data_IF_660518356831
#
_entry.id   IF_660518356831
#
_cell.length_a   1.000
_cell.length_b   1.000
_cell.length_c   1.000
_cell.angle_alpha   90.00
_cell.angle_beta   90.00
_cell.angle_gamma   90.00
#
_symmetry.space_group_name_H-M   'P 1'
#
loop_
_entity.id
_entity.type
_entity.pdbx_description
1 polymer ?
#
# COMPACT_ATOMS: atom_id res chain seq x y z
N UNK A 1 -20.80 32.43 -40.97
CA UNK A 1 -21.70 31.41 -40.47
C UNK A 1 -21.34 30.92 -38.94
N UNK A 2 -22.71 31.10 -38.74
CA UNK A 2 -23.04 31.01 -37.09
C UNK A 2 -22.85 29.54 -36.99
N UNK A 3 -21.76 29.30 -36.34
CA UNK A 3 -21.46 27.76 -36.02
C UNK A 3 -22.84 27.47 -34.83
N UNK A 4 -23.26 25.97 -35.09
CA UNK A 4 -24.29 25.73 -34.15
C UNK A 4 -23.72 24.85 -33.27
N UNK A 5 -24.40 24.73 -32.46
CA UNK A 5 -23.78 23.17 -31.02
C UNK A 5 -23.98 21.90 -32.19
N UNK A 6 -22.70 21.06 -31.91
CA UNK A 6 -22.59 20.35 -32.57
C UNK A 6 -23.64 18.67 -32.24
N UNK A 7 -24.24 19.14 -31.02
CA UNK A 7 -25.03 17.91 -30.79
C UNK A 7 -26.66 18.24 -31.41
N UNK A 8 -26.98 17.06 -31.81
CA UNK A 8 -28.01 16.77 -33.04
C UNK A 8 -29.12 17.71 -32.27
N UNK A 9 -30.02 17.99 -33.54
CA UNK A 9 -31.33 18.57 -33.07
C UNK A 9 -31.28 19.94 -32.18
N UNK A 10 -29.80 20.43 -31.83
CA UNK A 10 -29.58 21.60 -30.97
C UNK A 10 -29.67 23.02 -32.19
N UNK A 11 -30.59 23.56 -32.32
CA UNK A 11 -30.45 24.63 -33.26
C UNK A 11 -30.25 26.07 -32.72
N UNK A 12 -29.56 26.34 -31.21
CA UNK A 12 -28.56 27.09 -30.50
C UNK A 12 -27.38 27.13 -31.17
N UNK A 13 -27.08 28.64 -30.48
CA UNK A 13 -25.46 29.11 -31.19
C UNK A 13 -24.33 28.60 -30.32
N UNK A 14 -23.29 28.21 -30.85
CA UNK A 14 -22.37 27.83 -30.27
C UNK A 14 -22.12 28.63 -29.50
N UNK A 15 -21.35 28.47 -28.33
CA UNK A 15 -20.84 29.41 -27.31
C UNK A 15 -19.16 29.35 -26.16
N UNK A 16 -19.24 27.66 -26.02
CA UNK A 16 -17.61 27.27 -25.97
C UNK A 16 -17.51 25.69 -26.19
N UNK A 17 -16.04 25.43 -26.86
CA UNK A 17 -15.54 24.36 -27.08
C UNK A 17 -15.17 24.01 -26.04
N UNK A 18 -14.87 22.40 -25.82
CA UNK A 18 -14.84 21.44 -25.05
C UNK A 18 -13.25 20.90 -25.89
N UNK A 19 -12.10 21.15 -25.11
CA UNK A 19 -10.71 20.92 -25.18
C UNK A 19 -10.60 19.26 -25.34
N UNK A 20 -11.10 18.53 -24.27
CA UNK A 20 -11.16 17.22 -24.27
C UNK A 20 -11.53 16.26 -25.36
N UNK A 21 -12.72 16.98 -25.96
CA UNK A 21 -13.61 16.31 -27.01
C UNK A 21 -13.75 17.22 -28.74
N UNK A 22 -13.02 18.04 -28.77
CA UNK A 22 -13.19 19.02 -29.57
C UNK A 22 -14.31 19.49 -30.09
N UNK A 23 -15.61 19.56 -29.09
CA UNK A 23 -16.92 19.97 -29.79
C UNK A 23 -17.23 20.85 -29.40
N UNK A 24 -17.80 21.61 -30.45
CA UNK A 24 -18.55 23.17 -30.11
C UNK A 24 -19.82 23.02 -29.55
N UNK A 25 -20.45 23.14 -28.01
CA UNK A 25 -21.33 23.19 -27.61
C UNK A 25 -22.03 24.57 -27.23
N UNK A 26 -23.29 25.00 -26.88
CA UNK A 26 -23.95 25.59 -26.16
C UNK A 26 -23.97 25.64 -24.95
N UNK A 27 -24.42 26.49 -23.93
CA UNK A 27 -24.15 26.66 -22.77
C UNK A 27 -24.82 25.49 -22.14
N UNK A 28 -25.82 25.02 -22.46
CA UNK A 28 -26.60 24.50 -22.03
C UNK A 28 -26.05 22.68 -22.09
N UNK A 29 -25.85 22.20 -23.19
CA UNK A 29 -24.71 20.94 -23.63
C UNK A 29 -23.93 20.88 -23.07
N UNK A 30 -22.72 22.07 -23.05
CA UNK A 30 -21.67 22.23 -22.21
C UNK A 30 -22.04 21.82 -20.80
N UNK A 31 -22.94 22.33 -20.20
CA UNK A 31 -23.17 22.34 -18.55
C UNK A 31 -23.60 20.31 -18.08
N UNK A 32 -24.75 20.19 -19.50
CA UNK A 32 -24.55 18.66 -19.51
C UNK A 32 -23.48 17.84 -19.37
N UNK A 33 -22.90 18.24 -20.82
CA UNK A 33 -21.21 17.32 -20.64
C UNK A 33 -20.48 17.44 -19.71
N UNK A 34 -20.10 18.79 -19.05
CA UNK A 34 -19.40 18.83 -17.52
C UNK A 34 -20.04 18.09 -16.72
N UNK A 35 -21.19 18.08 -16.33
CA UNK A 35 -21.86 16.96 -15.22
C UNK A 35 -21.85 15.57 -15.79
N UNK A 36 -22.08 14.83 -16.99
CA UNK A 36 -21.80 13.59 -16.87
C UNK A 36 -20.01 13.35 -17.08
N UNK A 37 -19.12 14.09 -17.74
CA UNK A 37 -17.85 14.03 -16.96
C UNK A 37 -17.42 14.15 -15.48
N UNK A 38 -18.14 14.90 -14.98
CA UNK A 38 -18.00 14.94 -13.42
C UNK A 38 -18.38 13.84 -12.74
N UNK A 39 -19.55 13.47 -13.33
CA UNK A 39 -19.95 11.76 -12.75
C UNK A 39 -19.51 10.68 -13.29
N UNK A 40 -18.64 10.53 -14.24
CA UNK A 40 -17.78 9.86 -14.51
C UNK A 40 -16.30 10.27 -13.79
N UNK A 41 -15.83 10.87 -13.69
CA UNK A 41 -14.54 11.27 -12.75
C UNK A 41 -14.23 10.86 -11.98
N UNK A 42 -15.24 11.44 -11.07
CA UNK A 42 -15.64 11.49 -8.78
C UNK A 42 -15.55 10.02 -8.87
N UNK A 43 -16.31 9.06 -9.49
CA UNK A 43 -16.05 7.45 -8.75
C UNK A 43 -14.30 6.96 -9.25
N UNK A 44 -14.08 7.60 -10.34
CA UNK A 44 -12.41 7.13 -10.44
C UNK A 44 -11.66 7.87 -9.50
N UNK A 45 -11.51 8.74 -9.12
CA UNK A 45 -10.50 9.43 -7.98
C UNK A 45 -10.66 8.97 -7.11
N UNK A 46 -12.21 8.68 -6.59
CA UNK A 46 -12.78 7.40 -5.71
C UNK A 46 -11.93 6.07 -5.65
N UNK A 47 -11.81 5.14 -6.54
CA UNK A 47 -10.79 4.37 -6.77
C UNK A 47 -10.06 4.45 -7.11
N UNK A 48 -9.18 5.47 -7.51
CA UNK A 48 -8.17 5.43 -7.19
C UNK A 48 -7.53 6.22 -5.61
N UNK A 49 -7.98 6.78 -4.83
CA UNK A 49 -7.80 7.24 -3.67
C UNK A 49 -7.91 5.80 -2.62
N UNK A 50 -9.05 4.77 -3.33
CA UNK A 50 -9.24 3.41 -2.53
C UNK A 50 -7.87 2.68 -2.60
N UNK A 51 -7.22 2.84 -3.98
CA UNK A 51 -6.17 1.83 -3.84
C UNK A 51 -4.88 2.08 -3.43
N UNK A 52 -4.51 3.91 -3.68
CA UNK A 52 -3.99 4.51 -2.75
C UNK A 52 -4.13 3.83 -1.45
N UNK A 53 -4.67 4.15 -0.45
CA UNK A 53 -4.84 3.78 0.80
C UNK A 53 -4.48 2.28 0.89
N UNK A 54 -4.84 0.93 0.19
CA UNK A 54 -4.75 -0.01 -0.20
C UNK A 54 -3.45 -0.45 -0.17
N UNK A 55 -2.54 0.24 -0.90
CA UNK A 55 -1.05 0.15 -1.26
C UNK A 55 -0.45 0.83 0.28
N UNK A 56 -1.38 1.98 0.76
CA UNK A 56 -0.18 2.11 1.58
C UNK A 56 -0.47 1.51 2.94
N UNK A 57 -1.89 0.67 2.94
CA UNK A 57 -1.77 -0.51 3.81
C UNK A 57 -0.40 -1.83 4.19
N UNK A 58 -0.35 -1.63 2.91
CA UNK A 58 0.69 -2.72 2.46
C UNK A 58 2.17 -2.41 3.09
N UNK A 59 2.02 -2.17 4.51
CA UNK A 59 3.27 -1.59 4.99
C UNK A 59 4.44 -2.34 5.34
N UNK A 60 5.33 -2.75 4.02
CA UNK A 60 6.10 -3.47 3.77
C UNK A 60 7.28 -3.52 4.69
N UNK A 61 7.49 -2.02 5.49
CA UNK A 61 8.55 -1.85 6.34
C UNK A 61 7.89 -2.69 7.87
N UNK A 62 6.78 -2.52 8.31
CA UNK A 62 5.70 -3.39 9.14
C UNK A 62 6.64 -4.54 9.68
N UNK A 63 5.99 -5.19 7.96
CA UNK A 63 6.16 -6.73 7.78
C UNK A 63 7.64 -7.28 7.98
N UNK A 64 8.48 -5.79 7.17
CA UNK A 64 9.96 -6.65 7.42
C UNK A 64 10.33 -6.25 9.35
N UNK A 65 10.15 -5.27 9.80
CA UNK A 65 10.28 -4.95 10.72
C UNK A 65 10.03 -6.43 12.20
N UNK A 66 8.64 -6.78 11.98
CA UNK A 66 8.10 -7.82 12.89
C UNK A 66 9.26 -9.06 12.16
N UNK A 67 9.25 -9.45 11.07
CA UNK A 67 10.41 -10.29 10.56
C UNK A 67 11.52 -10.15 11.33
N UNK A 68 12.23 -8.94 10.97
CA UNK A 68 13.49 -8.93 11.98
C UNK A 68 13.68 -9.26 13.18
N UNK A 69 12.55 -8.53 13.82
CA UNK A 69 12.19 -8.81 15.73
C UNK A 69 11.82 -10.13 15.85
N UNK A 70 11.74 -11.29 15.31
CA UNK A 70 11.11 -12.60 15.45
C UNK A 70 12.58 -13.46 15.15
N UNK A 71 13.50 -12.70 14.39
CA UNK A 71 15.02 -13.49 14.14
C UNK A 71 15.58 -12.97 14.95
N UNK A 72 15.94 -12.16 15.74
CA UNK A 72 16.88 -11.15 16.59
C UNK A 72 16.12 -12.00 17.90
N UNK A 73 15.20 -12.24 18.40
CA UNK A 73 14.61 -13.05 19.34
C UNK A 73 15.59 -14.68 18.77
N UNK A 74 15.36 -15.10 17.83
CA UNK A 74 15.51 -16.47 17.55
C UNK A 74 17.07 -16.60 17.99
N UNK A 75 17.87 -15.95 17.39
CA UNK A 75 19.53 -15.65 18.05
C UNK A 75 19.69 -15.68 18.98
N UNK A 76 18.92 -14.92 20.19
CA UNK A 76 18.91 -15.13 21.35
C UNK A 76 19.01 -16.12 22.12
N UNK A 77 17.74 -16.81 21.50
CA UNK A 77 17.08 -17.95 22.20
C UNK A 77 18.15 -19.67 21.73
N UNK A 78 18.85 -19.14 20.55
CA UNK A 78 19.59 -20.27 20.06
C UNK A 78 21.05 -19.96 20.97
N UNK A 79 21.46 -18.71 21.48
CA UNK A 79 22.88 -18.31 22.26
C UNK A 79 22.44 -18.98 23.82
N UNK A 80 20.80 -18.57 24.38
CA UNK A 80 20.84 -18.52 25.66
C UNK A 80 21.03 -20.70 25.83
N UNK A 81 20.52 -21.13 24.91
CA UNK A 81 20.49 -22.46 25.36
C UNK A 81 21.54 -22.99 24.54
N UNK A 82 22.61 -22.67 24.13
CA UNK A 82 24.00 -22.56 24.05
C UNK A 82 24.56 -22.72 25.19
N UNK A 83 24.82 -21.50 25.54
CA UNK A 83 25.59 -21.40 27.16
C UNK A 83 25.13 -22.20 28.00
N UNK A 84 23.34 -22.60 28.38
CA UNK A 84 23.05 -23.21 29.31
C UNK A 84 23.58 -24.75 28.95
N UNK A 85 23.51 -25.34 28.11
CA UNK A 85 23.84 -26.96 27.88
C UNK A 85 25.76 -26.66 27.98
N UNK A 86 25.96 -25.75 27.91
CA UNK A 86 27.98 -25.53 27.42
C UNK A 86 27.89 -25.51 29.55
N UNK A 87 27.67 -24.61 30.12
CA UNK A 87 27.49 -24.75 31.82
C UNK A 87 27.71 -26.14 32.25
N UNK A 88 26.26 -26.50 31.94
CA UNK A 88 25.70 -27.51 32.32
C UNK A 88 26.86 -28.31 31.99
N UNK A 89 27.22 -28.54 30.61
CA UNK A 89 28.94 -30.00 30.94
C UNK A 89 30.06 -29.44 31.28
N UNK A 90 30.46 -28.04 31.54
CA UNK A 90 31.13 -27.75 32.70
C UNK A 90 31.04 -28.41 33.80
N UNK A 91 29.90 -27.90 34.55
CA UNK A 91 29.46 -28.68 35.93
C UNK A 91 29.67 -29.97 35.75
N UNK A 92 28.95 -30.90 34.86
CA UNK A 92 28.78 -32.24 34.74
C UNK A 92 30.52 -32.49 35.17
N UNK A 93 31.92 -32.12 34.20
CA UNK A 93 33.26 -32.26 34.44
C UNK A 93 33.59 -32.25 35.48
N UNK A 94 33.76 -30.80 36.01
CA UNK A 94 33.99 -30.41 37.62
C UNK A 94 33.38 -31.43 38.58
N UNK A 95 32.24 -31.92 38.49
CA UNK A 95 31.96 -33.04 39.57
C UNK A 95 32.23 -34.85 39.33
N UNK A 96 32.41 -35.18 37.80
CA UNK A 96 33.38 -36.19 37.24
C UNK A 96 34.63 -36.08 37.83
N UNK A 97 35.69 -34.73 37.60
CA UNK A 97 37.17 -34.41 37.93
C UNK A 97 37.34 -34.49 40.14
N UNK A 98 36.13 -33.90 40.75
CA UNK A 98 36.09 -34.15 42.10
C UNK A 98 35.60 -35.32 42.60
N UNK A 99 35.16 -36.17 42.14
CA UNK A 99 34.49 -37.44 42.26
C UNK A 99 35.85 -38.61 42.07
N UNK A 100 36.72 -38.61 41.16
CA UNK A 100 38.04 -39.10 41.07
C UNK A 100 39.10 -39.03 41.65
N UNK A 101 39.27 -37.77 42.61
CA UNK A 101 40.21 -36.95 43.20
C UNK A 101 40.00 -37.34 44.88
N UNK A 102 38.62 -37.60 44.87
CA UNK A 102 38.11 -37.71 46.64
C UNK A 102 38.63 -39.51 46.60
N UNK A 103 39.14 -40.81 46.04
CA UNK A 103 39.20 -41.83 45.74
C UNK A 103 40.75 -42.08 45.74
#
# INVERSE_FOLDING_TARGET
>A
MSQQCAEPKCERRFRASCDCCNKNLCLQHLNEHNALVISQLTPLTDKINMLCHQLQSFNIQEVTDIGRGKLEQWRKDCHEKIDHIFEKKCQELDYLFTEEMEQ
#
